data_IF_762745885659
#
_entry.id   IF_762745885659
#
_cell.length_a   1.000
_cell.length_b   1.000
_cell.length_c   1.000
_cell.angle_alpha   90.00
_cell.angle_beta   90.00
_cell.angle_gamma   90.00
#
_symmetry.space_group_name_H-M   'P 1'
#
loop_
_entity.id
_entity.type
_entity.pdbx_description
1 polymer ?
#
# COMPACT_ATOMS: atom_id res chain seq x y z
N UNK A 1 17.29 11.20 6.01
CA UNK A 1 16.02 12.12 5.83
C UNK A 1 16.17 13.59 5.68
N UNK A 2 14.80 14.07 5.89
CA UNK A 2 14.80 15.20 5.76
C UNK A 2 14.04 15.48 6.56
N UNK A 3 13.68 17.07 7.44
CA UNK A 3 12.60 17.62 8.27
C UNK A 3 11.95 18.35 7.82
N UNK A 4 10.39 17.72 8.06
CA UNK A 4 9.48 18.80 6.72
C UNK A 4 9.11 19.87 7.50
N UNK A 5 9.01 19.54 8.92
CA UNK A 5 8.63 20.83 9.91
C UNK A 5 9.89 22.03 9.94
N UNK A 6 10.61 22.33 9.55
CA UNK A 6 11.56 22.80 9.41
C UNK A 6 11.26 23.79 8.35
N UNK A 7 11.49 25.48 8.49
CA UNK A 7 10.82 26.47 7.99
C UNK A 7 11.64 27.61 7.34
N UNK A 8 13.30 27.14 8.20
CA UNK A 8 14.64 27.72 7.88
C UNK A 8 14.05 28.24 5.92
N UNK A 9 14.61 29.33 5.52
CA UNK A 9 13.99 29.86 4.25
C UNK A 9 14.84 29.20 3.29
N UNK A 10 16.43 28.82 4.08
CA UNK A 10 17.40 27.86 2.77
C UNK A 10 17.26 26.87 2.77
N UNK A 11 16.68 25.82 3.53
CA UNK A 11 15.93 24.47 4.09
C UNK A 11 14.82 24.33 3.09
N UNK A 12 14.07 25.10 2.87
CA UNK A 12 12.85 25.26 2.24
C UNK A 12 13.49 25.52 0.97
N UNK A 13 14.24 25.77 0.35
CA UNK A 13 14.56 26.42 -0.95
C UNK A 13 15.34 25.21 -1.45
N UNK A 14 15.92 24.67 -0.56
CA UNK A 14 16.97 23.50 -0.83
C UNK A 14 15.98 22.17 -1.30
N UNK A 15 15.05 21.68 -0.11
CA UNK A 15 13.64 20.79 -0.60
C UNK A 15 13.17 21.52 -1.70
N UNK A 16 12.87 22.58 -1.95
CA UNK A 16 12.35 22.87 -3.33
C UNK A 16 13.32 22.52 -4.27
N UNK A 17 14.59 22.66 -4.83
CA UNK A 17 15.66 22.26 -5.45
C UNK A 17 15.16 20.83 -5.82
N UNK A 18 15.36 19.79 -4.61
CA UNK A 18 15.42 18.66 -4.55
C UNK A 18 13.68 18.15 -5.28
N UNK A 19 12.65 18.33 -5.55
CA UNK A 19 11.71 18.47 -5.96
C UNK A 19 11.65 19.08 -7.35
N UNK A 20 12.18 19.92 -7.79
CA UNK A 20 12.23 20.00 -8.91
C UNK A 20 13.32 18.95 -10.21
N UNK A 21 14.38 18.58 -9.18
CA UNK A 21 14.53 17.76 -9.87
C UNK A 21 14.49 16.41 -10.14
N UNK A 22 13.57 16.03 -8.76
CA UNK A 22 12.48 14.74 -9.25
C UNK A 22 11.85 14.92 -10.11
N UNK A 23 11.23 16.02 -10.44
CA UNK A 23 10.29 16.07 -11.32
C UNK A 23 11.11 16.53 -12.97
N UNK A 24 12.29 17.08 -12.97
CA UNK A 24 12.73 17.03 -13.73
C UNK A 24 13.22 15.35 -14.72
N UNK A 25 12.97 14.38 -13.88
CA UNK A 25 13.09 12.80 -14.24
C UNK A 25 12.11 12.42 -13.94
N UNK A 26 10.42 13.31 -14.17
CA UNK A 26 9.38 12.37 -14.06
C UNK A 26 9.00 11.65 -13.23
N UNK A 27 9.80 12.00 -11.63
CA UNK A 27 9.50 11.55 -10.54
C UNK A 27 9.15 12.23 -9.61
N UNK A 28 8.06 11.56 -9.16
CA UNK A 28 7.17 12.37 -7.88
C UNK A 28 8.07 12.31 -6.22
N UNK A 29 7.90 13.10 -5.66
CA UNK A 29 8.74 13.45 -4.67
C UNK A 29 7.85 13.42 -3.17
N UNK A 30 7.96 12.55 -2.03
CA UNK A 30 7.16 12.68 -0.80
C UNK A 30 8.09 13.09 0.52
N UNK A 31 7.57 13.09 1.77
CA UNK A 31 7.62 13.06 3.08
C UNK A 31 7.32 12.50 3.74
N UNK A 32 7.22 11.96 4.86
CA UNK A 32 7.21 10.83 5.64
C UNK A 32 7.11 12.37 7.07
N UNK A 33 5.92 12.82 7.75
CA UNK A 33 5.75 12.93 9.25
C UNK A 33 4.84 12.15 10.34
N UNK A 34 5.47 11.52 11.22
CA UNK A 34 4.62 11.34 12.36
C UNK A 34 4.24 12.28 13.13
N UNK A 35 2.70 12.02 13.09
CA UNK A 35 1.61 13.33 13.75
C UNK A 35 1.77 12.30 15.14
N UNK A 36 1.56 11.11 15.11
CA UNK A 36 0.79 10.81 16.55
C UNK A 36 1.86 9.48 17.06
N UNK A 37 1.13 9.11 18.32
CA UNK A 37 2.35 7.72 18.57
C UNK A 37 3.76 8.51 19.04
N UNK A 38 4.11 9.82 19.57
CA UNK A 38 5.00 10.42 19.71
C UNK A 38 4.60 11.27 21.71
N UNK A 39 5.81 11.73 22.10
CA UNK A 39 5.53 12.64 23.23
C UNK A 39 6.19 13.71 22.63
N UNK A 40 5.69 14.86 22.94
CA UNK A 40 5.96 16.40 22.98
C UNK A 40 6.51 17.15 24.33
N UNK A 41 5.54 17.03 24.97
CA UNK A 41 5.65 17.65 26.28
C UNK A 41 4.22 17.43 27.22
N UNK A 42 4.66 17.40 28.48
CA UNK A 42 3.34 17.40 29.77
C UNK A 42 2.63 18.95 29.17
N UNK A 43 2.95 19.86 28.51
CA UNK A 43 1.91 20.49 28.04
C UNK A 43 1.53 20.32 26.93
N UNK A 44 1.42 20.07 25.92
CA UNK A 44 1.22 19.50 24.64
C UNK A 44 0.47 18.15 24.39
N UNK A 45 0.67 17.44 25.06
CA UNK A 45 0.42 16.48 25.11
C UNK A 45 -1.22 15.95 25.58
N UNK A 46 -1.69 15.14 25.08
CA UNK A 46 -3.26 14.81 25.74
C UNK A 46 -3.60 14.48 27.16
N UNK A 47 -4.46 14.85 27.69
CA UNK A 47 -4.57 14.63 29.19
C UNK A 47 -5.61 13.59 29.35
N UNK A 48 -5.38 12.62 30.04
CA UNK A 48 -5.86 11.47 30.42
C UNK A 48 -7.13 11.99 31.57
N UNK A 49 -8.47 11.71 31.60
CA UNK A 49 -9.50 11.88 32.51
C UNK A 49 -9.76 11.56 33.15
N UNK A 50 -9.24 10.46 33.96
CA UNK A 50 -9.02 9.70 35.17
C UNK A 50 -7.81 10.61 35.95
N UNK A 51 -6.49 10.42 35.27
CA UNK A 51 -5.42 10.78 36.43
C UNK A 51 -5.33 12.38 36.48
N UNK A 52 -5.59 13.43 34.75
CA UNK A 52 -5.66 14.95 34.92
C UNK A 52 -4.10 15.10 34.58
N UNK A 53 -3.42 13.75 34.46
CA UNK A 53 -1.99 13.83 33.33
C UNK A 53 -1.78 13.19 32.06
N UNK A 54 -1.15 13.95 31.43
CA UNK A 54 -0.34 13.29 30.27
C UNK A 54 -0.20 11.80 30.01
N UNK A 55 -0.45 10.71 29.06
CA UNK A 55 -0.72 9.86 29.49
C UNK A 55 -1.45 8.96 28.98
N UNK A 56 -1.89 7.40 28.90
CA UNK A 56 -3.13 7.33 28.76
C UNK A 56 -3.86 6.82 26.96
N UNK A 57 -3.16 7.46 26.15
CA UNK A 57 -3.45 7.76 24.95
C UNK A 57 -3.25 6.10 24.10
N UNK A 58 -3.93 5.90 23.24
CA UNK A 58 -3.63 4.41 22.73
C UNK A 58 -2.31 3.75 22.51
N UNK A 59 -1.45 4.40 22.15
CA UNK A 59 0.06 4.22 22.36
C UNK A 59 1.13 4.95 23.11
N UNK A 60 0.68 5.03 24.16
CA UNK A 60 0.84 5.63 25.27
C UNK A 60 1.53 7.39 25.68
N UNK A 61 1.92 7.80 24.46
CA UNK A 61 1.61 8.92 24.53
C UNK A 61 1.39 9.71 22.98
N UNK A 62 0.46 10.60 23.04
CA UNK A 62 0.32 11.39 22.32
C UNK A 62 0.17 12.45 22.27
N UNK A 63 0.23 13.70 21.57
CA UNK A 63 0.17 15.41 21.50
C UNK A 63 -1.20 15.62 21.27
N UNK A 64 -1.55 16.41 21.78
CA UNK A 64 -3.05 17.19 21.32
C UNK A 64 -3.01 17.72 19.89
N UNK A 65 -3.64 17.51 19.14
CA UNK A 65 -3.72 18.69 17.73
C UNK A 65 -4.71 19.60 18.04
N UNK A 66 -5.15 19.91 19.09
CA UNK A 66 -5.70 21.13 19.61
C UNK A 66 -4.87 22.22 20.38
N UNK A 67 -3.58 21.52 20.59
CA UNK A 67 -3.20 22.20 21.56
C UNK A 67 -2.08 23.00 20.75
N UNK A 68 -1.30 24.13 21.18
CA UNK A 68 -0.18 25.27 20.29
C UNK A 68 0.12 24.23 19.58
N UNK A 69 1.19 23.39 20.16
CA UNK A 69 1.85 22.57 19.28
C UNK A 69 1.33 21.89 17.80
N UNK A 70 -0.02 21.51 17.86
CA UNK A 70 -0.77 20.52 17.22
C UNK A 70 -1.10 21.53 15.72
N UNK A 71 -1.53 23.40 16.01
CA UNK A 71 -1.92 24.05 15.54
C UNK A 71 -0.51 24.47 14.67
N UNK A 72 0.73 24.47 15.45
CA UNK A 72 1.95 24.75 14.49
C UNK A 72 2.50 23.50 13.50
N UNK A 73 2.36 22.97 14.09
CA UNK A 73 2.82 21.06 13.50
C UNK A 73 1.96 21.57 12.10
N UNK A 74 0.50 21.84 12.15
CA UNK A 74 0.14 21.56 10.86
C UNK A 74 0.04 22.87 10.02
N UNK A 75 0.28 23.96 10.57
CA UNK A 75 0.86 25.40 9.86
C UNK A 75 2.14 24.84 9.12
N UNK A 76 2.77 24.53 9.88
CA UNK A 76 4.66 24.04 9.34
C UNK A 76 4.16 23.32 7.87
N UNK A 77 3.39 21.91 7.98
CA UNK A 77 3.00 21.36 6.74
C UNK A 77 2.08 21.96 5.69
N UNK A 78 1.31 22.40 5.91
CA UNK A 78 0.93 24.05 4.92
C UNK A 78 2.30 24.21 4.17
N UNK A 79 2.52 24.67 5.57
CA UNK A 79 3.67 25.77 4.66
C UNK A 79 4.53 24.74 3.68
N UNK A 80 4.87 23.72 4.06
CA UNK A 80 6.03 23.09 3.55
C UNK A 80 5.65 22.91 2.11
N UNK A 81 4.43 22.44 1.58
CA UNK A 81 4.14 21.62 0.74
C UNK A 81 3.37 22.86 -0.52
N UNK A 82 3.19 23.99 0.52
CA UNK A 82 3.11 25.37 -0.73
C UNK A 82 4.77 26.05 -1.31
N UNK A 83 5.74 26.00 0.02
CA UNK A 83 7.10 26.49 -0.88
C UNK A 83 8.09 25.62 -1.40
N UNK A 84 7.62 24.26 -0.91
CA UNK A 84 8.85 23.21 -2.33
C UNK A 84 8.31 22.53 -3.02
N UNK A 85 6.79 22.33 -3.37
CA UNK A 85 6.31 21.46 -4.50
C UNK A 85 6.23 19.69 -4.77
N UNK A 86 6.30 19.47 -2.96
CA UNK A 86 6.59 17.88 -2.83
C UNK A 86 4.80 17.26 -3.32
N UNK A 87 4.89 16.16 -3.65
CA UNK A 87 3.89 15.37 -4.20
C UNK A 87 2.92 14.48 -3.02
N UNK A 88 3.44 14.53 -2.44
CA UNK A 88 2.98 12.94 -1.26
C UNK A 88 3.80 13.16 0.26
N UNK A 89 2.61 12.54 0.77
CA UNK A 89 2.67 12.76 2.74
C UNK A 89 2.61 11.24 2.53
N UNK A 90 3.49 11.01 3.51
CA UNK A 90 3.15 9.64 4.23
C UNK A 90 2.93 10.29 6.01
N UNK A 91 1.40 10.14 6.25
CA UNK A 91 0.79 10.81 7.22
C UNK A 91 0.78 10.08 8.13
N UNK A 92 1.87 9.25 9.03
CA UNK A 92 1.67 8.63 10.43
C UNK A 92 0.96 8.94 11.43
N UNK A 93 0.13 8.23 12.22
CA UNK A 93 -0.25 8.20 13.24
C UNK A 93 -1.29 9.15 13.94
N UNK A 94 -2.15 9.48 12.14
CA UNK A 94 -3.38 10.33 12.34
C UNK A 94 -4.50 9.29 12.30
N UNK A 95 -5.02 8.72 13.82
CA UNK A 95 -5.68 8.90 14.24
C UNK A 95 -6.92 9.48 15.31
N UNK A 96 -8.04 9.36 15.07
CA UNK A 96 -8.90 10.50 15.72
C UNK A 96 -9.03 10.09 16.74
N UNK A 97 -8.24 8.93 17.77
CA UNK A 97 -8.24 8.01 18.63
C UNK A 97 -8.54 8.58 20.46
N UNK A 98 -7.44 9.97 20.27
CA UNK A 98 -7.26 10.28 21.40
C UNK A 98 -8.28 10.93 22.14
N UNK A 99 -8.86 10.88 23.12
CA UNK A 99 -9.69 12.17 23.52
C UNK A 99 -8.77 13.25 24.63
N UNK A 100 -8.75 14.51 24.89
CA UNK A 100 -7.68 15.13 25.82
C UNK A 100 -8.71 15.76 26.88
N UNK A 101 -8.38 15.53 28.20
CA UNK A 101 -9.05 15.97 28.69
C UNK A 101 -8.93 17.98 29.49
N UNK A 102 -7.55 18.27 28.58
CA UNK A 102 -7.52 19.57 28.76
C UNK A 102 -8.52 20.59 28.64
N UNK A 103 -8.71 21.58 29.71
CA UNK A 103 -9.15 22.80 29.47
C UNK A 103 -8.39 24.09 29.08
N UNK A 104 -6.97 23.85 28.76
CA UNK A 104 -5.78 24.42 28.68
C UNK A 104 -5.65 24.81 26.77
N UNK A 105 -5.97 23.80 26.20
CA UNK A 105 -5.47 23.55 25.08
C UNK A 105 -6.64 23.99 24.12
N UNK A 106 -6.06 25.38 23.24
CA UNK A 106 -7.20 26.43 22.64
C UNK A 106 -7.62 25.32 21.70
N UNK A 107 -7.91 24.33 21.18
CA UNK A 107 -8.37 23.88 19.90
C UNK A 107 -9.52 23.24 20.23
N UNK A 108 -9.92 23.26 21.79
CA UNK A 108 -11.45 22.05 21.85
C UNK A 108 -11.95 22.76 23.43
N UNK A 109 -12.75 22.53 24.47
CA UNK A 109 -13.35 23.19 25.38
C UNK A 109 -13.24 22.29 26.13
N UNK A 110 -12.88 21.02 26.35
CA UNK A 110 -12.99 19.83 27.21
C UNK A 110 -12.25 18.60 26.38
N UNK A 111 -12.79 17.35 27.60
CA UNK A 111 -12.93 16.39 26.83
C UNK A 111 -13.66 15.70 25.98
N UNK A 112 -15.32 16.44 26.27
CA UNK A 112 -16.15 15.84 24.95
C UNK A 112 -16.29 16.35 23.54
N UNK A 113 -15.62 17.48 23.70
CA UNK A 113 -15.57 17.78 21.93
C UNK A 113 -14.22 17.35 21.67
N UNK A 114 -13.02 16.96 22.14
CA UNK A 114 -11.45 17.38 22.31
C UNK A 114 -11.65 16.24 20.61
N UNK A 115 -12.28 14.91 20.61
CA UNK A 115 -12.01 14.19 19.67
C UNK A 115 -12.39 14.55 18.50
N UNK A 116 -13.14 15.19 18.99
CA UNK A 116 -13.97 15.73 17.06
C UNK A 116 -13.39 17.03 16.58
N UNK A 117 -13.09 17.72 17.20
CA UNK A 117 -12.30 18.94 17.09
C UNK A 117 -10.47 18.56 16.53
N UNK A 118 -10.06 17.84 17.06
CA UNK A 118 -8.88 16.94 16.53
C UNK A 118 -9.04 16.39 14.87
N UNK A 119 -10.04 15.31 14.76
CA UNK A 119 -10.89 14.80 13.86
C UNK A 119 -11.11 16.05 12.87
N UNK A 120 -10.83 16.88 12.67
CA UNK A 120 -11.75 18.02 12.19
C UNK A 120 -10.45 18.55 11.15
N UNK A 121 -9.35 18.99 11.98
CA UNK A 121 -7.84 19.64 11.87
C UNK A 121 -7.30 19.01 11.21
N UNK A 122 -7.03 17.05 11.23
CA UNK A 122 -6.69 16.18 10.27
C UNK A 122 -7.70 16.07 8.86
N UNK A 123 -9.23 16.30 9.00
CA UNK A 123 -9.75 16.29 7.73
C UNK A 123 -9.97 17.29 6.75
N UNK A 124 -9.55 18.08 7.43
CA UNK A 124 -9.29 19.86 6.75
C UNK A 124 -8.13 19.80 5.52
N UNK A 125 -7.36 19.20 6.38
CA UNK A 125 -5.99 19.01 6.04
C UNK A 125 -5.74 18.32 5.18
N UNK A 126 -6.78 17.02 5.04
CA UNK A 126 -6.69 16.19 4.05
C UNK A 126 -7.07 16.57 3.15
N UNK A 127 -8.59 17.01 3.23
CA UNK A 127 -8.97 18.21 2.20
C UNK A 127 -8.48 18.69 0.97
N UNK A 128 -7.43 19.68 1.99
CA UNK A 128 -6.76 20.46 0.86
C UNK A 128 -5.51 20.04 0.52
N UNK A 129 -5.03 18.33 0.82
CA UNK A 129 -3.65 18.32 0.09
C UNK A 129 -4.54 17.28 -0.96
N UNK A 130 -5.67 17.19 -0.85
CA UNK A 130 -6.24 15.86 -2.39
C UNK A 130 -6.54 17.52 -3.34
N UNK A 131 -7.53 18.57 -2.99
CA UNK A 131 -7.66 19.41 -3.83
C UNK A 131 -6.36 19.99 -4.40
N UNK A 132 -5.14 19.90 -3.96
CA UNK A 132 -3.91 20.14 -4.50
C UNK A 132 -3.05 19.07 -5.25
N UNK A 133 -3.62 18.06 -5.07
CA UNK A 133 -2.92 16.78 -5.70
C UNK A 133 -1.64 16.19 -5.36
N UNK A 134 -1.77 16.43 -4.14
CA UNK A 134 -0.87 15.93 -3.00
C UNK A 134 -1.65 14.48 -2.51
N UNK A 135 -0.73 13.70 -2.93
CA UNK A 135 -1.26 12.20 -2.43
C UNK A 135 -1.04 11.81 -1.06
N UNK A 136 -1.47 11.08 -0.35
CA UNK A 136 -1.95 10.92 1.01
C UNK A 136 -1.84 9.50 1.29
N UNK A 137 -0.70 9.18 1.80
CA UNK A 137 -0.48 7.99 2.46
C UNK A 137 -0.80 7.62 3.88
N UNK A 138 -1.71 7.05 4.61
CA UNK A 138 -2.26 7.39 6.32
C UNK A 138 -2.45 5.99 6.59
N UNK A 139 -2.36 5.46 7.53
CA UNK A 139 -2.65 4.45 8.29
C UNK A 139 -4.34 4.05 8.75
N UNK A 140 -4.90 5.20 8.38
CA UNK A 140 -6.31 4.69 9.06
C UNK A 140 -7.29 5.73 7.56
N UNK A 141 -8.63 4.59 7.91
CA UNK A 141 -9.71 4.85 6.64
C UNK A 141 -10.14 6.16 6.36
N UNK A 142 -9.41 7.91 5.85
CA UNK A 142 -9.16 8.87 5.99
C UNK A 142 -10.31 9.08 4.12
N UNK A 143 -10.66 7.80 3.38
CA UNK A 143 -10.76 8.30 1.99
C UNK A 143 -11.84 9.01 1.98
N UNK A 144 -13.20 9.31 2.94
CA UNK A 144 -14.17 10.18 2.52
C UNK A 144 -13.78 11.44 2.69
N UNK A 145 -12.78 11.70 3.14
CA UNK A 145 -11.54 13.04 3.36
C UNK A 145 -10.58 13.26 3.31
N UNK A 146 -9.78 12.77 1.78
CA UNK A 146 -8.93 13.16 1.58
C UNK A 146 -7.85 12.45 1.05
N UNK A 147 -7.86 11.27 1.87
CA UNK A 147 -6.64 9.95 1.67
C UNK A 147 -6.95 9.65 0.72
N UNK A 148 -5.92 8.75 0.14
CA UNK A 148 -5.76 8.27 -1.77
C UNK A 148 -5.27 7.04 -0.74
N UNK A 149 -5.06 6.76 -0.12
CA UNK A 149 -4.33 5.11 0.48
C UNK A 149 -3.93 4.87 1.63
N UNK A 150 -4.38 3.55 2.26
CA UNK A 150 -3.72 2.64 3.45
C UNK A 150 -3.93 1.48 2.84
N UNK A 151 -3.39 0.71 4.29
CA UNK A 151 -2.92 -0.71 4.12
C UNK A 151 -3.75 -1.68 3.82
N UNK A 152 -3.17 -2.46 2.71
CA UNK A 152 -4.21 -3.72 2.45
C UNK A 152 -4.13 -4.45 3.70
N UNK A 153 -3.28 -4.99 4.43
CA UNK A 153 -3.39 -5.17 5.50
C UNK A 153 -1.98 -5.33 6.00
N UNK A 154 -1.28 -4.47 7.43
CA UNK A 154 -0.52 -4.01 7.69
C UNK A 154 -0.02 -4.04 9.65
N UNK A 155 0.93 -4.99 9.41
CA UNK A 155 1.57 -5.18 11.19
C UNK A 155 3.14 -5.23 10.29
N UNK A 156 3.96 -4.19 11.33
CA UNK A 156 4.94 -3.88 10.91
C UNK A 156 6.23 -5.26 11.19
N UNK A 157 5.85 -6.24 12.02
CA UNK A 157 6.22 -7.50 13.07
C UNK A 157 5.86 -8.29 11.86
N UNK A 158 5.17 -8.37 11.05
CA UNK A 158 4.48 -9.39 10.13
C UNK A 158 6.05 -9.50 9.05
N UNK A 159 6.95 -8.27 8.83
CA UNK A 159 7.92 -8.29 7.75
C UNK A 159 9.07 -9.31 8.45
N UNK A 160 9.23 -9.53 10.36
CA UNK A 160 10.03 -10.01 10.48
C UNK A 160 9.91 -11.81 10.39
N UNK A 161 8.75 -12.02 9.71
CA UNK A 161 9.03 -13.42 9.62
C UNK A 161 9.56 -13.82 8.45
N UNK A 162 9.91 -14.69 8.06
CA UNK A 162 10.96 -15.68 7.05
C UNK A 162 10.35 -14.97 5.75
N UNK A 163 10.94 -14.72 4.54
CA UNK A 163 10.83 -14.51 3.41
C UNK A 163 9.79 -15.42 2.15
N UNK A 164 9.35 -16.73 2.52
CA UNK A 164 8.18 -17.56 1.92
C UNK A 164 7.45 -17.14 2.71
N UNK A 165 7.21 -16.85 4.48
CA UNK A 165 6.23 -16.30 5.14
C UNK A 165 5.65 -15.20 4.64
N UNK A 166 6.52 -14.08 4.34
CA UNK A 166 6.20 -12.95 4.17
C UNK A 166 5.29 -12.86 2.78
N UNK A 167 5.90 -13.54 2.08
CA UNK A 167 5.35 -13.60 0.72
C UNK A 167 3.59 -14.73 0.36
N UNK A 168 3.65 -15.42 1.36
CA UNK A 168 2.07 -15.92 1.38
C UNK A 168 0.81 -14.89 2.12
N UNK A 169 1.72 -14.05 3.13
CA UNK A 169 0.83 -12.79 4.31
C UNK A 169 1.10 -12.11 3.44
N UNK A 170 1.78 -11.14 2.30
CA UNK A 170 1.45 -10.40 1.31
C UNK A 170 0.50 -10.52 0.76
N UNK A 171 0.08 -11.92 0.03
CA UNK A 171 -0.92 -11.91 -0.79
C UNK A 171 -2.29 -12.45 -0.12
N UNK A 172 -2.34 -12.90 1.33
CA UNK A 172 -3.13 -12.71 1.93
C UNK A 172 -3.84 -11.34 2.29
N UNK A 173 -2.71 -10.51 2.85
CA UNK A 173 -3.27 -9.44 2.97
C UNK A 173 -3.77 -8.56 1.76
N UNK A 174 -3.41 -8.56 0.88
CA UNK A 174 -3.93 -8.41 -0.78
C UNK A 174 -5.61 -8.93 -0.94
N UNK A 175 -5.70 -10.34 -1.11
CA UNK A 175 -6.91 -10.94 -0.96
C UNK A 175 -8.11 -10.40 0.17
N UNK A 176 -7.51 -10.40 1.17
CA UNK A 176 -8.10 -9.85 2.08
C UNK A 176 -9.03 -8.31 2.47
N UNK A 177 -7.59 -7.67 2.59
CA UNK A 177 -8.19 -5.85 1.82
C UNK A 177 -8.87 -5.21 0.42
N UNK A 178 -8.68 -6.36 -0.58
CA UNK A 178 -9.16 -6.07 -1.78
C UNK A 178 -10.84 -6.20 -1.47
N UNK A 179 -11.36 -7.39 -0.26
CA UNK A 179 -12.84 -7.11 -0.05
C UNK A 179 -13.46 -5.75 -0.22
N UNK A 180 -12.98 -4.59 0.51
CA UNK A 180 -12.91 -3.39 1.33
C UNK A 180 -12.47 -2.01 0.58
N UNK A 181 -11.71 -2.58 -0.33
CA UNK A 181 -10.88 -1.29 -1.42
C UNK A 181 -10.91 -2.09 -2.60
N UNK A 182 -10.34 -1.23 -3.64
CA UNK A 182 -9.91 -1.56 -5.10
C UNK A 182 -8.12 -1.32 -4.54
N UNK A 183 -7.84 -2.12 -5.64
CA UNK A 183 -6.44 -2.58 -5.40
C UNK A 183 -5.65 -1.07 -5.31
N UNK A 184 -6.20 -0.13 -6.09
CA UNK A 184 -5.29 1.90 -5.72
C UNK A 184 -5.83 2.01 -4.68
N UNK A 185 -6.17 1.67 -3.98
CA UNK A 185 -6.71 2.24 -2.85
C UNK A 185 -6.09 1.83 -1.95
N UNK A 186 -5.12 0.27 -1.62
CA UNK A 186 -4.52 -0.23 -0.75
C UNK A 186 -3.14 -0.29 -0.59
N UNK A 187 -1.75 -0.15 -0.17
CA UNK A 187 -0.52 -0.51 -0.22
C UNK A 187 -0.20 -2.05 0.39
N UNK A 188 0.97 -2.37 0.24
CA UNK A 188 1.71 -3.27 0.47
C UNK A 188 2.83 -2.68 1.45
N UNK A 189 3.67 -2.98 2.36
CA UNK A 189 5.01 -3.43 2.49
C UNK A 189 6.07 -4.05 1.83
N UNK A 190 7.30 -3.41 1.65
CA UNK A 190 8.57 -4.52 1.14
C UNK A 190 9.44 -3.79 1.86
N UNK A 191 9.96 -4.58 3.07
CA UNK A 191 11.40 -4.55 3.28
C UNK A 191 12.16 -5.14 2.52
N UNK A 192 13.22 -4.48 2.11
CA UNK A 192 14.52 -5.10 1.23
C UNK A 192 15.62 -4.88 2.27
N UNK A 193 15.46 -4.54 3.08
CA UNK A 193 16.69 -4.52 4.16
C UNK A 193 16.00 -5.09 5.44
N UNK A 194 16.66 -5.53 6.44
CA UNK A 194 16.14 -5.78 7.80
C UNK A 194 14.90 -4.55 8.79
N UNK A 195 13.70 -5.13 9.14
CA UNK A 195 12.79 -4.37 9.85
C UNK A 195 12.18 -4.87 10.76
N UNK A 196 12.48 -4.62 12.01
CA UNK A 196 12.70 -5.09 13.36
C UNK A 196 13.14 -6.23 13.44
N UNK A 197 12.71 -7.28 13.56
CA UNK A 197 13.54 -8.70 13.86
C UNK A 197 13.21 -9.15 11.92
N UNK A 198 13.71 -11.06 12.82
CA UNK A 198 13.73 -12.03 12.08
C UNK A 198 15.00 -12.50 11.20
N UNK A 199 16.09 -11.48 11.43
CA UNK A 199 17.71 -12.02 11.07
C UNK A 199 17.65 -12.32 9.17
N UNK A 200 18.55 -12.44 8.86
CA UNK A 200 18.78 -12.97 7.73
C UNK A 200 18.11 -14.13 6.76
N UNK A 201 16.73 -14.95 7.81
CA UNK A 201 15.72 -15.28 7.09
C UNK A 201 14.45 -14.46 6.55
N UNK A 202 14.59 -12.99 7.37
CA UNK A 202 14.00 -12.06 7.05
C UNK A 202 14.13 -11.44 5.82
N UNK A 203 15.11 -10.78 5.54
CA UNK A 203 15.92 -10.07 4.90
C UNK A 203 16.07 -10.28 3.67
N UNK A 204 16.04 -9.31 2.71
CA UNK A 204 15.99 -9.62 1.12
C UNK A 204 17.55 -9.33 0.82
N UNK A 205 17.99 -7.94 1.01
CA UNK A 205 19.78 -8.10 0.65
C UNK A 205 20.33 -9.17 1.19
N UNK A 206 21.57 -9.14 0.72
CA UNK A 206 20.98 -8.71 -1.00
C UNK A 206 20.73 -9.78 -2.16
N UNK A 207 20.12 -8.51 -2.45
CA UNK A 207 19.17 -8.81 -3.76
C UNK A 207 19.25 -9.86 -4.85
N UNK A 208 20.18 -9.74 -5.19
CA UNK A 208 20.87 -10.45 -6.38
C UNK A 208 20.94 -11.87 -5.13
N UNK A 209 21.36 -12.26 -4.43
CA UNK A 209 21.24 -13.60 -3.81
C UNK A 209 20.08 -14.12 -3.42
N UNK A 210 18.67 -13.66 -3.50
CA UNK A 210 17.70 -13.60 -3.09
C UNK A 210 16.43 -13.00 -4.31
N UNK A 211 16.63 -13.24 -5.57
CA UNK A 211 15.89 -12.77 -6.41
C UNK A 211 14.50 -13.44 -6.43
N UNK A 212 14.38 -14.80 -5.84
CA UNK A 212 13.04 -15.69 -6.36
C UNK A 212 12.11 -14.99 -5.00
N UNK A 213 12.79 -14.47 -4.10
CA UNK A 213 11.63 -14.14 -2.83
C UNK A 213 11.57 -12.60 -3.48
N UNK A 214 12.12 -11.73 -3.96
CA UNK A 214 12.17 -10.54 -4.48
C UNK A 214 11.36 -10.29 -5.54
N UNK A 215 11.51 -11.27 -6.34
CA UNK A 215 10.45 -11.37 -8.05
C UNK A 215 8.90 -11.90 -7.41
N UNK A 216 9.04 -12.61 -6.40
CA UNK A 216 7.87 -13.02 -5.80
C UNK A 216 6.82 -11.62 -5.07
N UNK A 217 7.70 -10.92 -4.38
CA UNK A 217 7.14 -9.34 -4.27
C UNK A 217 6.31 -8.87 -4.90
N UNK A 218 7.30 -8.94 -6.26
CA UNK A 218 6.99 -8.08 -7.06
C UNK A 218 5.84 -8.33 -7.71
N UNK A 219 5.68 -10.19 -8.29
CA UNK A 219 5.10 -10.48 -8.68
C UNK A 219 3.27 -10.46 -8.56
N UNK A 220 2.87 -10.30 -7.02
CA UNK A 220 1.81 -10.35 -6.32
C UNK A 220 1.60 -9.21 -6.43
N UNK A 221 2.14 -8.00 -6.03
CA UNK A 221 2.29 -6.79 -5.82
C UNK A 221 1.56 -6.17 -7.02
N UNK A 222 2.46 -6.17 -8.15
CA UNK A 222 2.29 -5.38 -9.37
C UNK A 222 1.03 -6.60 -10.24
N UNK A 223 0.79 -7.71 -10.17
CA UNK A 223 0.17 -8.95 -10.25
C UNK A 223 -1.25 -8.48 -10.30
N UNK A 224 -1.63 -7.62 -8.98
CA UNK A 224 -2.88 -7.60 -7.45
C UNK A 224 -3.20 -5.68 -8.15
N UNK A 225 -3.00 -5.39 -8.82
CA UNK A 225 -2.56 -4.11 -8.90
C UNK A 225 -2.38 -3.09 -7.28
N UNK A 226 -1.64 -3.49 -6.73
CA UNK A 226 -1.10 -2.84 -5.15
C UNK A 226 -0.36 -3.13 -5.37
N UNK A 227 0.00 -1.42 -5.38
CA UNK A 227 1.74 -0.63 -4.99
C UNK A 227 1.85 -0.96 -4.01
N UNK A 228 2.97 -1.14 -3.90
CA UNK A 228 4.12 -1.54 -2.61
C UNK A 228 4.96 -0.30 -2.43
N UNK A 229 5.35 0.14 -1.15
CA UNK A 229 6.30 0.48 -0.27
C UNK A 229 7.79 -0.25 0.13
N UNK A 230 8.56 -0.18 -1.18
CA UNK A 230 9.59 -0.59 -1.53
C UNK A 230 10.84 0.07 -0.15
N UNK A 231 11.08 -0.53 0.70
CA UNK A 231 12.10 0.32 1.82
C UNK A 231 13.38 -0.52 1.94
N UNK A 232 14.12 0.45 1.12
CA UNK A 232 16.22 -0.05 1.25
C UNK A 232 16.38 1.17 0.52
N UNK A 233 17.84 1.00 0.43
CA UNK A 233 18.46 2.28 0.48
C UNK A 233 18.80 2.55 -0.96
N UNK A 234 18.15 1.04 -2.09
CA UNK A 234 18.20 1.16 -3.50
C UNK A 234 16.83 -0.26 -4.31
N UNK A 235 16.44 -0.12 -5.11
CA UNK A 235 16.05 -0.91 -5.88
C UNK A 235 16.73 -2.11 -6.29
N UNK A 236 17.60 -1.84 -6.72
CA UNK A 236 18.79 -3.18 -7.25
C UNK A 236 20.16 -2.75 -6.65
N UNK A 237 21.06 -4.01 -6.56
CA UNK A 237 21.84 -4.45 -6.78
C UNK A 237 23.02 -5.09 -7.55
N UNK A 238 22.30 -5.71 -8.25
CA UNK A 238 23.39 -6.17 -9.89
C UNK A 238 22.28 -5.92 -10.73
N UNK A 239 23.07 -6.32 -12.21
CA UNK A 239 22.38 -6.43 -13.28
C UNK A 239 21.00 -7.28 -13.25
N UNK A 240 21.57 -8.28 -12.84
CA UNK A 240 19.86 -9.35 -12.65
C UNK A 240 19.01 -8.69 -12.03
N UNK A 241 19.00 -8.70 -10.91
CA UNK A 241 18.17 -7.57 -9.83
C UNK A 241 17.37 -6.55 -10.79
N UNK A 242 18.52 -5.75 -11.55
CA UNK A 242 17.40 -4.50 -12.24
C UNK A 242 16.67 -5.22 -13.21
N UNK A 243 17.07 -6.48 -14.23
CA UNK A 243 16.32 -7.06 -15.29
C UNK A 243 14.94 -7.28 -14.32
N UNK A 244 15.10 -8.39 -13.27
CA UNK A 244 13.75 -8.35 -12.20
C UNK A 244 13.16 -7.84 -12.31
N UNK A 245 13.14 -6.18 -11.53
CA UNK A 245 12.57 -5.07 -11.48
C UNK A 245 12.05 -4.50 -13.20
N UNK A 246 12.59 -4.42 -14.01
CA UNK A 246 12.53 -4.07 -15.25
C UNK A 246 11.05 -4.74 -16.10
N UNK A 247 11.21 -6.42 -15.64
CA UNK A 247 10.45 -7.00 -16.17
C UNK A 247 9.16 -6.95 -15.74
N UNK A 248 8.99 -6.93 -14.26
CA UNK A 248 7.87 -6.68 -14.03
C UNK A 248 7.88 -5.41 -13.77
N UNK A 249 7.81 -3.85 -13.76
CA UNK A 249 7.10 -3.07 -14.33
C UNK A 249 6.84 -2.96 -15.58
N UNK A 250 7.58 -3.63 -16.76
CA UNK A 250 6.82 -3.55 -18.04
C UNK A 250 5.72 -4.80 -17.99
N UNK A 251 5.66 -5.59 -17.25
CA UNK A 251 4.22 -6.50 -16.90
C UNK A 251 2.96 -5.37 -16.96
N UNK A 252 3.88 -4.59 -15.54
CA UNK A 252 2.40 -3.67 -15.06
C UNK A 252 1.71 -2.70 -16.37
N UNK A 253 2.95 -2.47 -16.15
CA UNK A 253 2.68 -0.92 -17.72
C UNK A 253 1.91 -1.77 -18.75
N UNK A 254 1.79 -3.47 -19.55
CA UNK A 254 1.26 -3.50 -20.39
C UNK A 254 0.07 -3.93 -19.97
N UNK A 255 -0.59 -4.32 -18.92
CA UNK A 255 -1.64 -4.98 -18.58
C UNK A 255 -2.26 -3.83 -17.42
N UNK A 256 -1.84 -2.10 -17.43
CA UNK A 256 -2.14 -1.68 -16.27
C UNK A 256 -3.65 -1.73 -15.84
N UNK A 257 -4.71 -1.38 -17.18
CA UNK A 257 -5.80 -1.15 -17.42
C UNK A 257 -6.91 -1.74 -17.00
N UNK A 258 -6.14 -3.44 -16.43
CA UNK A 258 -7.03 -4.57 -16.08
C UNK A 258 -6.71 -4.30 -14.54
N UNK A 259 -5.31 -4.30 -14.43
CA UNK A 259 -4.61 -4.93 -13.00
C UNK A 259 -5.40 -3.49 -12.10
N UNK A 260 -5.98 -2.53 -12.82
CA UNK A 260 -6.43 -1.59 -11.68
C UNK A 260 -7.91 -1.69 -11.99
N UNK A 261 -8.50 -2.64 -12.35
CA UNK A 261 -10.10 -3.02 -12.14
C UNK A 261 -10.31 -4.24 -11.32
N UNK A 262 -11.97 -3.93 -11.18
CA UNK A 262 -12.28 -4.82 -10.16
C UNK A 262 -11.97 -6.30 -10.03
N UNK A 263 -11.58 -7.11 -8.98
CA UNK A 263 -11.56 -8.05 -8.45
C UNK A 263 -12.80 -9.28 -8.20
N UNK A 264 -12.24 -10.66 -8.82
CA UNK A 264 -12.90 -11.35 -8.13
C UNK A 264 -11.89 -12.72 -7.31
N UNK A 265 -12.40 -12.47 -6.05
CA UNK A 265 -11.55 -13.26 -5.32
C UNK A 265 -11.75 -15.06 -5.69
N UNK A 266 -10.89 -15.75 -6.31
CA UNK A 266 -10.93 -16.96 -6.52
C UNK A 266 -10.25 -18.10 -5.95
N UNK A 267 -9.19 -18.04 -5.31
CA UNK A 267 -8.83 -18.78 -3.81
C UNK A 267 -7.94 -17.94 -3.22
N UNK A 268 -8.08 -18.03 -2.20
CA UNK A 268 -6.90 -17.23 -0.81
C UNK A 268 -5.71 -18.35 -0.89
N UNK A 269 -4.51 -17.50 -0.91
CA UNK A 269 -3.32 -18.02 -0.04
C UNK A 269 -3.60 -19.03 0.93
N UNK A 270 -2.93 -20.17 1.08
CA UNK A 270 -2.92 -21.08 2.43
C UNK A 270 -1.69 -21.77 2.20
N UNK A 271 -0.55 -21.36 1.20
CA UNK A 271 0.46 -22.58 1.48
C UNK A 271 0.37 -23.34 1.32
N UNK A 272 -0.63 -24.62 0.75
CA UNK A 272 -1.20 -25.46 0.51
C UNK A 272 -1.53 -26.33 -0.60
N UNK A 273 -2.00 -25.09 -1.45
CA UNK A 273 -2.51 -25.21 -2.63
C UNK A 273 -2.16 -24.33 -3.92
N UNK A 274 -2.04 -24.48 -5.08
CA UNK A 274 -2.14 -22.55 -5.96
C UNK A 274 -3.13 -21.77 -5.09
N UNK A 275 -3.11 -20.62 -5.29
CA UNK A 275 -3.72 -19.83 -5.23
C UNK A 275 -3.83 -18.41 -6.53
N UNK A 276 -4.86 -17.69 -6.06
CA UNK A 276 -5.65 -16.98 -7.64
C UNK A 276 -6.92 -16.31 -7.48
N UNK A 277 -6.14 -14.64 -8.00
CA UNK A 277 -6.82 -13.85 -7.98
C UNK A 277 -7.34 -13.19 -9.39
N UNK A 278 -8.13 -12.77 -9.89
CA UNK A 278 -8.84 -12.59 -11.15
C UNK A 278 -9.44 -11.35 -11.34
N UNK A 279 -8.59 -10.61 -11.90
CA UNK A 279 -9.37 -8.77 -12.66
C UNK A 279 -10.04 -9.04 -13.40
N UNK A 280 -11.52 -8.11 -13.87
CA UNK A 280 -12.37 -8.13 -14.50
C UNK A 280 -12.50 -6.74 -14.91
N UNK A 281 -13.18 -6.98 -15.92
CA UNK A 281 -13.43 -5.36 -16.95
C UNK A 281 -14.27 -5.42 -18.17
N UNK A 282 -15.35 -5.58 -18.16
CA UNK A 282 -16.25 -5.81 -19.43
C UNK A 282 -15.88 -5.09 -20.32
N UNK A 283 -15.63 -3.80 -20.22
CA UNK A 283 -15.03 -2.68 -20.82
C UNK A 283 -13.93 -2.91 -21.96
N UNK A 284 -12.49 -3.48 -21.07
CA UNK A 284 -11.76 -3.64 -21.85
C UNK A 284 -11.97 -4.77 -22.81
N UNK A 285 -11.00 -4.72 -23.75
CA UNK A 285 -10.17 -5.72 -25.05
C UNK A 285 -9.68 -6.97 -24.09
N UNK A 286 -8.97 -6.55 -23.11
CA UNK A 286 -8.45 -7.46 -22.18
C UNK A 286 -9.31 -7.15 -20.87
N UNK A 287 -10.50 -8.48 -21.54
CA UNK A 287 -11.63 -8.44 -20.37
C UNK A 287 -11.43 -9.22 -18.66
N UNK A 288 -10.34 -10.08 -18.59
CA UNK A 288 -9.61 -10.49 -17.83
C UNK A 288 -8.22 -10.74 -17.31
N UNK A 289 -7.89 -10.91 -16.19
CA UNK A 289 -6.63 -11.29 -15.95
C UNK A 289 -6.32 -12.22 -14.91
N UNK A 290 -5.96 -13.07 -14.78
CA UNK A 290 -5.87 -14.24 -13.67
C UNK A 290 -4.35 -14.69 -13.30
N UNK A 291 -4.28 -14.30 -11.83
CA UNK A 291 -3.10 -14.43 -11.88
C UNK A 291 -2.85 -15.85 -10.77
N UNK A 292 -2.16 -16.66 -11.17
CA UNK A 292 -1.94 -17.85 -10.11
C UNK A 292 -0.54 -18.00 -9.69
N UNK A 293 -0.52 -18.41 -8.75
CA UNK A 293 0.56 -18.97 -7.95
C UNK A 293 1.00 -19.96 -7.32
N UNK A 294 1.71 -20.53 -7.65
CA UNK A 294 1.95 -22.16 -7.10
C UNK A 294 3.10 -22.04 -5.55
N UNK A 295 2.66 -21.88 -4.82
CA UNK A 295 3.65 -21.67 -3.18
C UNK A 295 4.78 -22.54 -2.84
N UNK A 296 4.08 -23.82 -3.57
CA UNK A 296 4.80 -25.07 -3.11
C UNK A 296 5.39 -25.26 -3.68
N UNK A 297 6.94 -25.89 -3.06
CA UNK A 297 8.09 -26.83 -3.59
C UNK A 297 7.97 -27.91 -4.51
N UNK A 298 6.75 -28.57 -4.89
CA UNK A 298 6.74 -29.20 -5.86
C UNK A 298 5.57 -28.93 -6.94
N UNK A 299 5.83 -29.45 -8.21
CA UNK A 299 4.72 -29.31 -9.54
C UNK A 299 3.46 -29.32 -8.78
N UNK A 300 2.41 -28.93 -9.61
CA UNK A 300 0.81 -28.80 -9.27
C UNK A 300 0.13 -29.01 -10.79
N UNK A 301 -0.28 -29.98 -10.96
CA UNK A 301 -1.37 -30.29 -12.01
C UNK A 301 -2.69 -30.41 -11.80
N UNK A 302 -3.92 -29.64 -12.50
CA UNK A 302 -4.79 -30.20 -11.90
C UNK A 302 -5.91 -28.74 -12.63
N UNK A 303 -6.89 -28.72 -12.60
CA UNK A 303 -7.94 -27.92 -12.85
C UNK A 303 -8.46 -26.53 -12.04
N UNK A 304 -8.27 -25.01 -13.03
CA UNK A 304 -8.23 -23.96 -12.36
C UNK A 304 -9.90 -23.72 -12.92
N UNK A 305 -10.53 -23.51 -11.85
CA UNK A 305 -12.28 -23.01 -12.50
C UNK A 305 -11.73 -21.69 -12.27
N UNK A 306 -12.20 -20.88 -13.46
CA UNK A 306 -12.46 -19.02 -13.57
C UNK A 306 -13.64 -18.86 -13.45
N UNK A 307 -14.32 -18.26 -12.70
CA UNK A 307 -15.83 -17.74 -13.12
C UNK A 307 -15.27 -16.05 -14.22
N UNK A 308 -16.25 -16.31 -14.79
CA UNK A 308 -16.10 -14.98 -16.10
C UNK A 308 -17.38 -14.50 -16.46
N UNK A 309 -18.39 -14.31 -15.64
CA UNK A 309 -19.71 -13.29 -15.15
C UNK A 309 -19.26 -12.24 -15.39
N UNK A 310 -18.41 -11.33 -14.99
CA UNK A 310 -18.12 -10.03 -15.14
C UNK A 310 -17.64 -9.32 -16.11
N UNK A 311 -16.78 -10.15 -16.56
CA UNK A 311 -15.91 -10.20 -18.05
C UNK A 311 -17.08 -9.98 -19.30
N UNK A 312 -18.50 -9.75 -18.71
CA UNK A 312 -19.28 -9.62 -19.90
C UNK A 312 -19.32 -11.17 -21.02
N UNK A 313 -18.27 -11.61 -21.05
CA UNK A 313 -18.41 -12.89 -22.02
C UNK A 313 -19.78 -13.61 -22.10
N UNK A 314 -20.26 -13.86 -22.91
CA UNK A 314 -21.64 -14.40 -22.84
C UNK A 314 -21.33 -15.92 -23.31
N UNK A 315 -20.39 -16.86 -24.71
CA UNK A 315 -20.78 -18.16 -25.20
C UNK A 315 -19.49 -18.57 -24.63
N UNK A 316 -18.33 -17.55 -25.32
CA UNK A 316 -16.82 -18.51 -25.54
C UNK A 316 -15.73 -17.11 -24.68
N UNK A 317 -15.23 -17.73 -24.51
CA UNK A 317 -13.61 -17.01 -23.93
C UNK A 317 -12.43 -17.23 -24.93
N UNK A 318 -11.55 -16.29 -25.43
CA UNK A 318 -10.50 -16.79 -25.61
C UNK A 318 -9.35 -16.49 -24.43
N UNK A 319 -8.65 -17.58 -24.32
CA UNK A 319 -7.92 -17.33 -22.85
C UNK A 319 -6.14 -18.08 -23.43
N UNK A 320 -5.30 -17.44 -23.31
CA UNK A 320 -3.78 -16.95 -23.26
C UNK A 320 -3.05 -17.30 -21.74
N UNK A 321 -2.39 -18.18 -21.60
CA UNK A 321 -1.25 -18.30 -20.93
C UNK A 321 0.02 -17.48 -21.17
N UNK A 322 0.12 -16.64 -20.18
CA UNK A 322 1.22 -15.35 -20.13
C UNK A 322 1.26 -14.49 -21.80
N UNK A 323 2.21 -14.64 -22.81
CA UNK A 323 2.31 -14.53 -24.40
C UNK A 323 2.09 -15.59 -25.25
N UNK A 324 1.43 -16.21 -24.76
CA UNK A 324 1.14 -17.87 -25.28
C UNK A 324 0.37 -17.70 -26.52
N UNK A 325 0.03 -18.99 -26.97
CA UNK A 325 -1.47 -18.81 -28.23
C UNK A 325 -2.77 -18.99 -27.52
N UNK A 326 -3.45 -18.13 -27.65
CA UNK A 326 -4.76 -17.76 -27.20
C UNK A 326 -5.47 -19.18 -27.66
N UNK A 327 -6.31 -19.82 -26.89
CA UNK A 327 -7.38 -21.12 -26.52
C UNK A 327 -8.70 -20.88 -26.45
N UNK A 328 -9.21 -21.30 -26.92
CA UNK A 328 -11.22 -20.79 -27.11
C UNK A 328 -11.49 -21.79 -26.09
N UNK A 329 -12.12 -21.44 -24.86
CA UNK A 329 -13.07 -21.93 -24.33
C UNK A 329 -14.63 -21.70 -24.11
N UNK A 330 -15.56 -22.77 -24.13
CA UNK A 330 -16.84 -23.05 -23.96
C UNK A 330 -17.30 -22.34 -22.56
N UNK A 331 -18.01 -21.19 -22.57
CA UNK A 331 -18.60 -20.92 -20.84
C UNK A 331 -19.89 -21.81 -20.54
N UNK A 332 -19.67 -22.26 -19.25
CA UNK A 332 -20.99 -23.24 -18.55
C UNK A 332 -21.59 -22.50 -18.35
N UNK A 333 -22.91 -23.03 -18.30
CA UNK A 333 -24.41 -21.93 -17.83
C UNK A 333 -24.48 -21.07 -17.10
N UNK A 334 -23.53 -20.97 -15.67
CA UNK A 334 -22.93 -19.86 -15.04
C UNK A 334 -21.31 -19.41 -14.94
N UNK A 335 -20.87 -19.38 -16.51
CA UNK A 335 -20.33 -18.15 -17.01
C UNK A 335 -18.87 -18.81 -16.46
N UNK A 336 -18.16 -20.10 -16.28
CA UNK A 336 -17.21 -20.40 -15.99
C UNK A 336 -16.67 -21.19 -17.14
N UNK A 337 -15.07 -21.22 -16.48
CA UNK A 337 -14.44 -21.96 -17.45
C UNK A 337 -13.38 -22.56 -16.49
N UNK A 338 -12.87 -24.34 -17.06
CA UNK A 338 -12.39 -24.89 -16.28
C UNK A 338 -11.01 -25.25 -17.10
N UNK A 339 -9.75 -24.49 -17.08
CA UNK A 339 -8.53 -24.43 -17.70
C UNK A 339 -7.38 -25.31 -16.84
N UNK A 340 -7.01 -26.52 -17.50
CA UNK A 340 -5.64 -27.79 -17.08
C UNK A 340 -4.29 -26.49 -16.79
N UNK A 341 -4.18 -26.46 -15.14
CA UNK A 341 -2.80 -26.13 -15.29
C UNK A 341 -1.98 -26.84 -14.91
N UNK A 342 -0.43 -26.47 -15.33
CA UNK A 342 0.53 -26.96 -14.72
C UNK A 342 1.69 -26.49 -14.20
N UNK A 343 2.16 -26.05 -13.27
CA UNK A 343 3.05 -25.19 -12.80
C UNK A 343 3.75 -26.06 -11.92
N UNK A 344 5.40 -25.53 -12.36
CA UNK A 344 6.51 -25.67 -11.71
C UNK A 344 6.02 -25.21 -10.12
N UNK A 345 6.82 -25.59 -9.48
CA UNK A 345 6.97 -25.31 -7.60
C UNK A 345 7.41 -23.87 -7.67
N UNK A 346 7.13 -22.66 -6.65
CA UNK A 346 7.78 -21.84 -6.43
C UNK A 346 7.15 -20.94 -7.75
N UNK A 347 6.07 -21.10 -8.32
CA UNK A 347 6.19 -20.31 -9.52
C UNK A 347 4.81 -19.44 -9.58
N UNK A 348 4.89 -18.73 -10.60
CA UNK A 348 3.40 -17.63 -10.80
C UNK A 348 3.30 -18.17 -12.42
N UNK A 349 2.04 -17.56 -12.84
CA UNK A 349 1.67 -17.39 -14.09
C UNK A 349 0.31 -16.73 -14.37
N UNK A 350 0.26 -16.00 -15.65
CA UNK A 350 -1.36 -15.35 -15.36
C UNK A 350 -1.68 -15.73 -16.90
N UNK A 351 -3.18 -15.54 -16.87
CA UNK A 351 -4.21 -16.07 -17.90
C UNK A 351 -4.87 -14.67 -18.05
N UNK A 352 -4.54 -14.35 -19.87
CA UNK A 352 -4.86 -13.47 -20.10
C UNK A 352 -6.61 -14.08 -20.97
N UNK A 353 -7.46 -12.88 -20.47
CA UNK A 353 -9.18 -13.42 -21.08
C UNK A 353 -9.74 -12.22 -22.04
N UNK A 354 -10.19 -12.66 -22.98
CA UNK A 354 -10.62 -11.69 -24.26
C UNK A 354 -12.03 -12.50 -25.08
#
# INVERSE_FOLDING_TARGET
GFNIENEDPAYLAQMKELADYAHSKGIEIGGYSLLSSRRISDEHDVIDAATGRPGGAKFGNAPCIGSEWGRDYFRKLYGFFEKTGFDLLEHDGSYPGDTCASTSHPGHRGYEDSQWSQWKVISDFYKWCLGRGIYLNVPDFYYLVGSTKCGMGYRETNWSLPREQQIIHGRQNIYDGTWTKTPSMGWMFVPLVQYHGGGAAATLEPLSEHLDAYGAHLAQNFGSGVQACYRGPRLYDADETKELVKKWVVFYKKHRDILNSDIIHVRRADGRDIDCMLHVNAQLKQKGLAMVYNPLNRKVEGKLRLPLYYTGLTKTARIREREGKAKKYELDRRYNVTIPINMAPRSVTWLVVE
#
